data_IF_210773847264
#
_entry.id   IF_210773847264
#
_cell.length_a   1.000
_cell.length_b   1.000
_cell.length_c   1.000
_cell.angle_alpha   90.00
_cell.angle_beta   90.00
_cell.angle_gamma   90.00
#
_symmetry.space_group_name_H-M   'P 1'
#
loop_
_entity.id
_entity.type
_entity.pdbx_description
1 polymer ?
#
# COMPACT_ATOMS: atom_id res chain seq x y z
N UNK A 1 12.75 -16.97 -26.54
CA UNK A 1 11.93 -16.84 -25.68
C UNK A 1 11.11 -15.99 -25.75
N UNK A 2 9.87 -16.01 -25.20
CA UNK A 2 8.53 -15.20 -25.32
C UNK A 2 8.03 -14.77 -24.34
N UNK A 3 8.54 -13.68 -23.32
CA UNK A 3 7.58 -13.43 -21.55
C UNK A 3 6.47 -13.04 -21.73
N UNK A 4 5.37 -13.49 -21.54
CA UNK A 4 3.91 -12.52 -21.52
C UNK A 4 4.29 -11.68 -19.45
N UNK A 5 3.36 -10.47 -19.45
CA UNK A 5 3.04 -9.98 -18.19
C UNK A 5 2.04 -9.93 -18.30
N UNK A 6 1.50 -9.92 -16.98
CA UNK A 6 -0.61 -10.28 -17.11
C UNK A 6 -0.25 -8.56 -16.28
N UNK A 7 -0.56 -7.55 -16.47
CA UNK A 7 -0.92 -6.73 -15.77
C UNK A 7 0.37 -5.13 -15.82
N UNK A 8 0.15 -4.49 -15.90
CA UNK A 8 1.17 -3.10 -15.91
C UNK A 8 0.91 -1.91 -15.45
N UNK A 9 1.14 -1.94 -14.05
CA UNK A 9 1.49 -0.98 -13.14
C UNK A 9 2.69 -1.53 -12.58
N UNK A 10 3.10 -0.53 -11.09
CA UNK A 10 4.40 -0.81 -10.46
C UNK A 10 5.21 -2.22 -10.69
N UNK A 11 4.68 -3.39 -10.90
CA UNK A 11 5.36 -4.06 -10.51
C UNK A 11 5.66 -5.23 -11.94
N UNK A 12 4.58 -5.01 -13.18
CA UNK A 12 4.87 -5.37 -14.39
C UNK A 12 5.46 -4.62 -15.24
N UNK A 13 5.02 -3.24 -14.93
CA UNK A 13 6.16 -1.68 -15.70
C UNK A 13 7.47 -2.21 -15.67
N UNK A 14 8.00 -2.42 -14.27
CA UNK A 14 9.28 -2.73 -13.62
C UNK A 14 10.05 -4.28 -14.02
N UNK A 15 9.05 -4.84 -14.24
CA UNK A 15 9.59 -6.70 -14.94
C UNK A 15 9.41 -6.45 -16.28
N UNK A 16 8.95 -5.93 -16.95
CA UNK A 16 8.82 -5.44 -18.53
C UNK A 16 9.81 -4.63 -19.10
N UNK A 17 10.09 -3.96 -18.28
CA UNK A 17 11.48 -2.78 -18.52
C UNK A 17 12.72 -3.55 -18.33
N UNK A 18 12.69 -4.39 -17.49
CA UNK A 18 14.02 -4.85 -16.73
C UNK A 18 14.51 -6.05 -18.32
N UNK A 19 13.29 -7.22 -18.23
CA UNK A 19 13.30 -7.81 -19.67
C UNK A 19 14.07 -7.19 -20.77
N UNK A 20 13.26 -6.61 -21.31
CA UNK A 20 13.49 -5.74 -22.67
C UNK A 20 14.55 -4.94 -22.39
N UNK A 21 15.48 -4.55 -20.99
CA UNK A 21 16.91 -4.18 -21.04
C UNK A 21 17.74 -4.89 -21.46
N UNK A 22 17.50 -6.73 -20.78
CA UNK A 22 18.10 -7.97 -20.65
C UNK A 22 18.73 -8.20 -22.49
N UNK A 23 17.51 -7.59 -23.51
CA UNK A 23 17.51 -7.95 -24.96
C UNK A 23 18.01 -9.44 -24.88
N UNK A 24 17.30 -10.51 -23.78
CA UNK A 24 17.53 -11.55 -24.17
C UNK A 24 15.98 -12.54 -24.39
N UNK A 25 14.60 -11.57 -24.77
CA UNK A 25 13.57 -12.15 -24.70
C UNK A 25 12.68 -11.00 -25.31
N UNK A 26 11.59 -11.70 -26.30
CA UNK A 26 10.37 -11.04 -26.43
C UNK A 26 9.47 -10.84 -25.34
N UNK A 27 9.14 -9.19 -25.59
CA UNK A 27 8.62 -9.47 -23.81
C UNK A 27 6.62 -8.55 -24.20
N UNK A 28 6.44 -9.30 -24.07
CA UNK A 28 4.35 -9.27 -24.56
C UNK A 28 4.01 -8.40 -22.74
N UNK A 29 3.10 -7.36 -23.03
CA UNK A 29 1.91 -7.29 -21.49
C UNK A 29 0.87 -6.92 -22.02
N UNK A 30 -0.18 -7.26 -21.74
CA UNK A 30 -1.46 -7.51 -21.51
C UNK A 30 -1.86 -6.68 -20.65
N UNK A 31 -2.75 -5.46 -20.36
CA UNK A 31 -3.12 -4.74 -19.44
C UNK A 31 -5.00 -4.51 -19.63
N UNK A 32 -5.85 -4.75 -18.62
CA UNK A 32 -7.28 -4.55 -18.97
C UNK A 32 -7.34 -2.80 -18.84
N UNK A 33 -6.71 -1.98 -18.05
CA UNK A 33 -6.39 -0.60 -18.45
C UNK A 33 -6.38 -0.29 -19.25
N UNK A 34 -6.59 1.06 -19.59
CA UNK A 34 -6.19 1.68 -20.46
C UNK A 34 -4.57 3.03 -19.90
N UNK A 35 -4.11 2.79 -18.89
CA UNK A 35 -3.05 3.68 -18.66
C UNK A 35 -1.86 2.62 -17.33
N UNK A 36 -0.68 3.06 -17.77
CA UNK A 36 0.11 2.01 -16.86
C UNK A 36 0.98 3.22 -15.73
N UNK A 37 1.75 2.44 -14.88
CA UNK A 37 3.02 2.89 -13.97
C UNK A 37 1.70 4.62 -12.82
N UNK A 38 0.72 4.08 -12.87
CA UNK A 38 0.24 4.90 -12.26
C UNK A 38 0.11 5.51 -10.83
N UNK A 39 0.79 6.24 -10.14
CA UNK A 39 0.89 6.31 -8.13
C UNK A 39 -0.27 6.44 -8.07
N UNK A 40 -1.20 5.55 -7.52
CA UNK A 40 -2.58 5.26 -6.78
C UNK A 40 -2.36 6.15 -5.30
N UNK A 41 -0.74 6.19 -4.78
CA UNK A 41 -0.19 7.11 -3.29
C UNK A 41 -0.36 8.52 -4.05
N UNK A 42 -0.93 9.12 -4.65
CA UNK A 42 -0.96 10.09 -4.88
C UNK A 42 -2.42 11.09 -5.55
N UNK A 43 -3.17 9.88 -5.27
CA UNK A 43 -4.73 9.73 -5.61
C UNK A 43 -5.36 10.95 -3.97
N UNK A 44 -4.90 10.84 -2.84
CA UNK A 44 -5.51 12.01 -2.49
C UNK A 44 -4.41 13.40 -2.55
N UNK A 45 -3.27 13.00 -2.68
CA UNK A 45 -2.92 14.53 -3.03
C UNK A 45 -3.40 15.36 -4.14
N UNK A 46 -3.78 14.38 -5.12
CA UNK A 46 -4.20 15.10 -6.65
C UNK A 46 -5.92 15.93 -6.54
N UNK A 47 -6.73 14.89 -5.40
CA UNK A 47 -8.04 15.06 -4.76
C UNK A 47 -7.96 16.43 -3.49
N UNK A 48 -6.89 16.63 -2.80
CA UNK A 48 -6.62 17.60 -2.25
C UNK A 48 -5.78 18.83 -2.72
N UNK A 49 -5.81 18.59 -3.99
CA UNK A 49 -5.37 19.87 -5.48
C UNK A 49 -4.07 20.33 -4.99
N UNK A 50 -3.05 19.19 -3.92
CA UNK A 50 -1.71 19.51 -4.12
C UNK A 50 -1.51 19.07 -5.65
N UNK A 51 -1.85 17.81 -5.91
CA UNK A 51 -1.04 17.55 -7.65
C UNK A 51 -2.56 18.43 -8.70
N UNK A 52 -1.60 19.53 -9.40
CA UNK A 52 -2.68 20.26 -10.07
C UNK A 52 -3.06 19.60 -11.99
N UNK A 53 -1.76 18.62 -12.02
CA UNK A 53 -1.91 18.18 -13.31
C UNK A 53 -1.62 16.17 -13.03
N UNK A 54 -2.47 15.71 -13.13
CA UNK A 54 -2.61 14.25 -13.12
C UNK A 54 -1.78 13.36 -13.95
N UNK A 55 -1.02 14.03 -14.76
CA UNK A 55 0.34 13.37 -15.50
C UNK A 55 1.27 13.03 -15.11
N UNK A 56 1.59 14.29 -13.90
CA UNK A 56 2.71 13.82 -12.94
C UNK A 56 2.32 12.18 -12.08
N UNK A 57 1.28 11.92 -11.80
CA UNK A 57 1.28 10.74 -11.64
C UNK A 57 1.83 9.31 -12.11
N UNK A 58 1.92 9.65 -13.30
CA UNK A 58 2.38 8.52 -14.49
C UNK A 58 4.11 8.69 -14.40
N UNK A 59 4.68 7.50 -14.45
CA UNK A 59 6.49 7.18 -14.59
C UNK A 59 6.36 6.90 -15.70
N UNK A 60 6.06 6.42 -16.63
CA UNK A 60 6.02 5.50 -18.06
C UNK A 60 4.52 5.34 -18.64
N UNK A 61 4.43 5.39 -20.01
CA UNK A 61 3.59 5.39 -20.67
C UNK A 61 3.57 4.36 -21.75
N UNK A 62 2.64 3.59 -22.81
CA UNK A 62 2.64 2.71 -23.36
C UNK A 62 3.57 3.03 -24.40
N UNK A 63 3.54 4.44 -24.86
CA UNK A 63 4.41 4.67 -25.74
C UNK A 63 6.15 4.50 -26.04
N UNK A 64 6.41 5.02 -24.34
CA UNK A 64 7.55 4.83 -23.63
C UNK A 64 8.18 3.49 -23.54
N UNK A 65 7.10 2.70 -23.46
CA UNK A 65 7.54 0.92 -23.01
C UNK A 65 7.54 0.80 -24.35
N UNK A 66 6.54 1.02 -25.10
CA UNK A 66 6.93 0.23 -27.19
C UNK A 66 8.39 0.56 -27.61
N UNK A 67 8.99 2.26 -27.45
CA UNK A 67 9.93 2.45 -27.50
C UNK A 67 11.41 1.71 -26.93
N UNK A 68 11.18 1.29 -25.84
CA UNK A 68 12.23 0.10 -25.14
C UNK A 68 12.23 -1.21 -26.11
N UNK A 69 11.23 -1.32 -26.41
CA UNK A 69 10.77 -2.87 -27.72
C UNK A 69 10.04 -3.86 -26.62
N UNK A 70 9.41 -3.48 -26.36
CA UNK A 70 8.17 -4.03 -25.39
C UNK A 70 6.92 -4.14 -26.50
N UNK A 71 6.18 -5.08 -26.52
CA UNK A 71 4.92 -5.40 -26.96
C UNK A 71 3.92 -4.98 -26.05
N UNK A 72 3.25 -4.01 -26.17
CA UNK A 72 2.20 -3.15 -25.16
C UNK A 72 0.71 -3.16 -25.20
N UNK A 73 -0.14 -4.02 -24.98
CA UNK A 73 -1.43 -4.30 -25.39
C UNK A 73 -2.14 -3.58 -24.04
N UNK A 74 -2.96 -2.20 -24.03
CA UNK A 74 -3.80 -2.01 -23.25
C UNK A 74 -5.37 -1.94 -23.38
N UNK A 75 -6.08 -2.20 -22.58
CA UNK A 75 -7.54 -2.57 -22.72
C UNK A 75 -7.70 -3.84 -23.36
N UNK A 76 -6.88 -5.13 -23.14
CA UNK A 76 -7.08 -6.30 -23.47
C UNK A 76 -6.43 -7.38 -22.00
N UNK A 77 -7.94 -8.17 -21.73
CA UNK A 77 -8.06 -8.63 -20.39
C UNK A 77 -7.77 -10.56 -20.66
N UNK A 78 -7.43 -10.42 -19.74
CA UNK A 78 -6.49 -12.06 -19.87
C UNK A 78 -7.80 -12.80 -19.02
N UNK A 79 -8.90 -13.56 -20.16
CA UNK A 79 -9.46 -14.30 -19.59
C UNK A 79 -9.74 -15.78 -19.02
N UNK A 80 -8.88 -16.48 -19.65
CA UNK A 80 -8.23 -18.38 -19.13
C UNK A 80 -6.81 -18.07 -19.49
N UNK A 81 -6.36 -19.07 -18.47
CA UNK A 81 -5.03 -19.55 -18.67
C UNK A 81 -4.98 -20.75 -18.85
N UNK A 82 -4.67 -21.53 -20.52
CA UNK A 82 -4.95 -22.75 -20.30
C UNK A 82 -2.84 -23.56 -19.95
N UNK A 83 -2.92 -24.06 -18.56
CA UNK A 83 -1.47 -23.79 -18.21
C UNK A 83 -1.05 -25.16 -18.76
N UNK A 84 -1.67 -26.27 -19.20
CA UNK A 84 -0.81 -27.29 -20.01
C UNK A 84 -0.27 -27.01 -21.24
N UNK A 85 -0.64 -26.17 -22.12
CA UNK A 85 -0.36 -25.98 -23.67
C UNK A 85 0.50 -24.28 -23.25
N UNK A 86 0.61 -23.95 -22.13
CA UNK A 86 0.80 -22.58 -22.11
C UNK A 86 0.34 -21.33 -22.57
N UNK A 87 -1.00 -21.50 -22.84
CA UNK A 87 -1.65 -20.34 -23.16
C UNK A 87 -2.61 -19.76 -22.68
N UNK A 88 -2.76 -18.05 -23.31
CA UNK A 88 -3.61 -16.72 -22.94
C UNK A 88 -4.51 -17.23 -23.71
N UNK A 89 -6.21 -17.05 -23.27
CA UNK A 89 -7.54 -16.82 -24.08
C UNK A 89 -7.32 -14.98 -23.71
N UNK A 90 -7.47 -14.01 -24.61
CA UNK A 90 -7.37 -12.58 -24.41
C UNK A 90 -8.45 -12.13 -24.87
N UNK A 91 -9.20 -11.22 -24.46
CA UNK A 91 -10.46 -10.28 -24.98
C UNK A 91 -10.06 -8.89 -25.08
N UNK A 92 -10.26 -8.37 -26.26
CA UNK A 92 -10.07 -6.93 -26.41
C UNK A 92 -11.47 -6.26 -26.25
N UNK A 93 -10.86 -5.23 -25.16
CA UNK A 93 -12.56 -5.02 -24.29
C UNK A 93 -13.10 -3.41 -25.23
N UNK A 94 -12.37 -3.28 -26.11
CA UNK A 94 -12.88 -2.20 -26.95
C UNK A 94 -14.01 -2.79 -27.93
N UNK A 95 -13.39 -3.82 -28.77
CA UNK A 95 -14.03 -4.36 -29.83
C UNK A 95 -14.89 -5.52 -29.47
N UNK A 96 -14.26 -6.60 -28.25
CA UNK A 96 -14.84 -7.57 -27.95
C UNK A 96 -14.58 -8.77 -28.80
N UNK A 97 -12.79 -8.36 -29.45
CA UNK A 97 -12.57 -9.58 -30.27
C UNK A 97 -11.63 -10.48 -29.52
N UNK A 98 -11.73 -11.81 -29.34
CA UNK A 98 -10.97 -12.68 -28.36
C UNK A 98 -9.67 -13.46 -29.73
N UNK A 99 -8.95 -14.14 -28.66
CA UNK A 99 -7.91 -14.30 -29.66
C UNK A 99 -6.93 -15.09 -28.57
N UNK A 100 -6.18 -15.90 -28.91
CA UNK A 100 -5.48 -17.31 -28.18
C UNK A 100 -3.47 -15.78 -28.58
N UNK A 101 -2.70 -15.97 -27.08
CA UNK A 101 -1.69 -16.10 -27.21
C UNK A 101 -0.94 -16.71 -26.31
N UNK A 102 0.60 -17.64 -27.08
CA UNK A 102 1.36 -18.42 -26.23
C UNK A 102 2.51 -17.96 -25.35
N UNK A 103 2.82 -18.49 -24.54
CA UNK A 103 4.01 -17.70 -23.67
C UNK A 103 5.40 -19.04 -23.24
N UNK A 104 6.73 -18.43 -23.31
CA UNK A 104 7.55 -19.62 -22.47
C UNK A 104 7.64 -19.09 -20.84
N UNK A 105 7.57 -17.87 -20.74
CA UNK A 105 7.36 -17.82 -19.17
C UNK A 105 6.24 -16.73 -19.08
N UNK A 106 5.72 -16.77 -17.75
CA UNK A 106 4.09 -16.10 -17.46
C UNK A 106 4.96 -14.78 -16.09
N UNK A 107 4.60 -13.55 -16.30
CA UNK A 107 4.41 -12.94 -14.96
C UNK A 107 3.14 -12.67 -14.85
N UNK A 108 2.96 -12.79 -13.75
CA UNK A 108 1.34 -12.53 -12.96
C UNK A 108 1.53 -11.08 -12.29
N UNK A 109 0.99 -10.01 -12.88
CA UNK A 109 0.99 -8.84 -12.34
C UNK A 109 -0.16 -7.99 -11.92
N UNK A 110 -1.00 -9.20 -11.89
CA UNK A 110 -2.62 -8.41 -11.53
C UNK A 110 -2.64 -7.49 -10.18
N UNK A 111 -1.87 -7.55 -9.43
CA UNK A 111 -2.34 -6.14 -8.18
C UNK A 111 -3.48 -6.94 -7.40
N UNK A 112 -3.71 -5.86 -6.81
CA UNK A 112 -4.94 -6.42 -5.79
C UNK A 112 -6.13 -5.17 -6.48
N UNK A 113 -7.30 -5.24 -5.54
CA UNK A 113 -8.80 -4.84 -6.08
C UNK A 113 -9.28 -4.36 -4.47
N UNK A 114 -9.29 -3.30 -4.52
CA UNK A 114 -11.05 -2.95 -2.82
C UNK A 114 -11.55 -3.70 -2.68
N UNK A 115 -11.45 -4.01 -1.44
CA UNK A 115 -12.46 -4.78 -0.73
C UNK A 115 -13.83 -4.40 -0.61
N UNK A 116 -14.59 -5.32 -0.83
CA UNK A 116 -15.92 -5.08 -1.04
C UNK A 116 -16.62 -6.17 0.06
N UNK A 117 -16.89 -5.54 1.05
CA UNK A 117 -17.89 -6.19 2.13
C UNK A 117 -19.05 -6.27 2.13
N UNK A 118 -19.51 -6.99 2.49
CA UNK A 118 -21.27 -7.46 2.20
C UNK A 118 -21.77 -6.72 2.98
N UNK A 119 -21.80 -5.05 2.95
CA UNK A 119 -22.88 -4.49 3.81
C UNK A 119 -23.91 -4.08 2.24
N UNK A 120 -25.29 -4.05 3.44
CA UNK A 120 -26.61 -3.71 2.77
C UNK A 120 -26.65 -2.20 1.93
N UNK A 121 -26.92 -2.23 0.23
CA UNK A 121 -27.02 -0.98 -0.24
C UNK A 121 -25.71 -0.56 -0.55
N UNK A 122 -24.74 -1.17 -0.12
CA UNK A 122 -23.14 -0.96 -1.23
C UNK A 122 -23.13 -1.41 -2.74
N UNK A 123 -24.01 -2.40 -3.31
CA UNK A 123 -23.61 -2.72 -4.33
C UNK A 123 -24.95 -2.09 -4.87
N UNK A 124 -24.75 -1.78 -6.53
CA UNK A 124 -26.15 -1.50 -7.63
C UNK A 124 -25.60 -2.22 -8.85
N UNK A 125 -26.66 -2.73 -9.07
CA UNK A 125 -26.02 -2.90 -10.52
C UNK A 125 -26.57 -2.20 -11.79
N UNK A 126 -25.76 -2.16 -12.74
CA UNK A 126 -25.35 -1.34 -14.17
C UNK A 126 -24.77 -0.09 -13.59
N UNK A 127 -24.01 -0.27 -12.33
CA UNK A 127 -23.32 1.33 -12.25
C UNK A 127 -21.70 0.13 -12.37
N UNK A 128 -20.48 1.17 -12.78
CA UNK A 128 -18.95 0.86 -13.18
C UNK A 128 -18.55 -0.15 -12.66
N UNK A 129 -19.05 0.35 -11.10
CA UNK A 129 -17.75 -0.61 -10.20
C UNK A 129 -18.82 -1.37 -9.70
N UNK A 130 -20.26 -2.26 -9.89
CA UNK A 130 -21.23 -1.99 -9.16
C UNK A 130 -21.52 -1.36 -7.78
N UNK A 131 -20.95 -0.23 -7.40
CA UNK A 131 -21.53 0.05 -6.27
C UNK A 131 -22.41 0.97 -6.04
N UNK A 132 -23.58 1.20 -5.12
CA UNK A 132 -24.35 2.48 -5.27
C UNK A 132 -23.83 4.12 -5.68
N UNK A 133 -24.68 5.00 -6.37
CA UNK A 133 -24.16 6.15 -6.64
C UNK A 133 -23.98 7.16 -5.43
N UNK A 134 -22.44 7.59 -5.14
CA UNK A 134 -22.30 8.88 -4.07
C UNK A 134 -21.21 8.07 -3.70
N UNK A 135 -21.32 6.19 -4.04
CA UNK A 135 -20.10 5.79 -2.82
C UNK A 135 -18.69 5.30 -4.11
N UNK A 136 -17.81 5.36 -3.57
CA UNK A 136 -16.30 5.38 -4.24
C UNK A 136 -15.67 4.60 -3.84
N UNK A 137 -14.46 3.68 -4.54
CA UNK A 137 -13.16 3.64 -4.59
C UNK A 137 -11.94 4.59 -4.78
N UNK A 138 -11.32 4.24 -4.03
CA UNK A 138 -10.05 4.81 -4.11
C UNK A 138 -8.03 3.75 -4.49
N UNK A 139 -8.28 4.04 -5.81
CA UNK A 139 -7.37 2.84 -6.20
C UNK A 139 -6.97 3.46 -7.65
N UNK A 140 -7.80 3.13 -8.99
CA UNK A 140 -7.39 3.58 -10.03
C UNK A 140 -7.86 5.15 -10.56
N UNK A 141 -6.74 5.59 -11.22
CA UNK A 141 -7.00 7.20 -11.88
C UNK A 141 -8.55 7.66 -12.41
N UNK A 142 -9.14 7.05 -12.93
CA UNK A 142 -10.29 6.93 -13.23
C UNK A 142 -11.07 7.27 -11.89
N UNK A 143 -11.02 5.98 -10.78
CA UNK A 143 -11.91 6.71 -9.96
C UNK A 143 -11.24 7.67 -9.07
N UNK A 144 -10.12 8.45 -9.07
CA UNK A 144 -9.49 9.58 -8.45
C UNK A 144 -10.45 10.82 -9.02
N UNK A 145 -10.86 10.71 -10.50
CA UNK A 145 -11.06 11.40 -11.18
C UNK A 145 -12.98 11.76 -10.77
N UNK A 146 -13.34 10.48 -10.40
CA UNK A 146 -14.71 10.48 -10.23
C UNK A 146 -14.61 10.91 -8.58
N UNK A 147 -14.13 11.08 -7.73
CA UNK A 147 -13.64 11.55 -6.87
C UNK A 147 -13.96 12.71 -6.64
N UNK A 148 -13.17 13.70 -7.53
CA UNK A 148 -12.84 14.98 -7.89
C UNK A 148 -14.12 15.73 -8.41
N UNK A 149 -14.79 14.96 -9.50
CA UNK A 149 -15.80 15.50 -10.31
C UNK A 149 -17.39 15.56 -9.34
N UNK A 150 -17.13 14.56 -8.38
CA UNK A 150 -18.28 14.26 -7.32
C UNK A 150 -17.98 15.81 -6.34
N UNK A 151 -16.49 16.08 -5.37
CA UNK A 151 -16.74 16.66 -4.22
C UNK A 151 -17.12 18.46 -5.02
N UNK A 152 -16.81 18.46 -6.66
CA UNK A 152 -16.69 19.82 -7.26
C UNK A 152 -18.52 20.26 -7.12
N UNK A 153 -19.26 19.21 -6.81
CA UNK A 153 -20.61 19.09 -6.76
C UNK A 153 -21.24 20.20 -5.71
N UNK A 154 -22.10 21.56 -6.09
CA UNK A 154 -22.38 21.99 -4.93
C UNK A 154 -23.70 21.44 -3.88
N UNK A 155 -24.39 20.65 -4.30
CA UNK A 155 -24.65 19.87 -3.05
C UNK A 155 -23.99 18.79 -2.73
N UNK A 156 -22.59 18.76 -3.19
CA UNK A 156 -22.05 17.33 -1.92
C UNK A 156 -21.34 17.93 -1.12
N UNK A 157 -21.61 18.40 0.60
CA UNK A 157 -21.23 18.57 1.32
C UNK A 157 -20.10 18.12 2.56
N UNK A 158 -21.35 16.91 2.52
CA UNK A 158 -20.93 16.07 4.01
C UNK A 158 -20.32 14.63 3.66
N UNK A 159 -19.23 14.64 3.64
CA UNK A 159 -18.46 13.13 2.92
C UNK A 159 -18.03 12.39 4.01
N UNK A 160 -18.30 11.02 3.99
CA UNK A 160 -17.78 9.92 4.67
C UNK A 160 -16.60 9.47 4.07
N UNK A 161 -15.85 9.03 4.84
CA UNK A 161 -14.71 7.75 4.62
C UNK A 161 -14.70 7.11 5.34
N UNK A 162 -15.31 5.82 4.46
CA UNK A 162 -15.45 4.46 5.51
C UNK A 162 -13.51 4.07 5.10
N UNK A 163 -13.04 3.47 7.13
CA UNK A 163 -11.55 3.18 6.72
C UNK A 163 -10.96 4.00 7.42
N UNK A 164 -10.29 3.89 8.38
CA UNK A 164 -8.83 4.60 9.10
C UNK A 164 -7.66 3.96 8.66
N UNK A 165 -7.19 3.46 7.81
CA UNK A 165 -5.73 2.89 6.97
C UNK A 165 -4.94 4.34 6.50
N UNK A 166 -4.26 4.35 6.06
CA UNK A 166 -3.19 5.18 5.03
C UNK A 166 -4.11 5.98 4.19
N UNK A 167 -5.13 5.71 3.41
CA UNK A 167 -5.48 5.98 2.09
C UNK A 167 -6.85 6.65 3.13
N UNK A 168 -7.46 6.29 3.65
CA UNK A 168 -8.54 6.76 4.27
C UNK A 168 -8.36 7.98 5.53
N UNK A 169 -7.11 8.35 5.80
CA UNK A 169 -6.38 9.59 6.58
C UNK A 169 -6.07 10.56 5.58
N UNK A 170 -5.35 10.07 4.48
CA UNK A 170 -5.22 10.57 3.97
C UNK A 170 -6.29 11.59 3.04
N UNK A 171 -7.72 11.26 2.63
CA UNK A 171 -8.67 11.76 1.96
C UNK A 171 -9.38 12.48 2.83
N UNK A 172 -9.50 12.19 4.29
CA UNK A 172 -10.06 13.11 4.95
C UNK A 172 -9.15 14.71 4.92
N UNK A 173 -8.26 14.50 4.91
CA UNK A 173 -7.04 15.79 4.70
C UNK A 173 -7.67 16.73 3.47
N UNK A 174 -7.78 15.94 2.58
CA UNK A 174 -7.92 16.07 0.96
C UNK A 174 -9.37 16.84 1.00
N UNK A 175 -10.11 16.27 1.44
CA UNK A 175 -11.72 16.88 1.60
C UNK A 175 -11.83 17.86 2.34
N UNK A 176 -11.00 17.86 3.79
CA UNK A 176 -11.39 18.95 4.44
C UNK A 176 -10.62 20.46 3.94
N UNK A 177 -9.85 20.40 2.83
CA UNK A 177 -8.92 21.09 1.92
C UNK A 177 -9.79 21.73 0.94
N UNK A 178 -11.12 21.17 0.66
CA UNK A 178 -11.81 21.10 -0.29
C UNK A 178 -13.22 22.35 0.27
N UNK A 179 -13.65 22.24 1.47
CA UNK A 179 -14.16 23.31 2.68
C UNK A 179 -15.38 22.50 3.07
N UNK A 180 -15.10 20.72 2.58
CA UNK A 180 -16.37 19.22 2.93
C UNK A 180 -16.57 19.78 4.63
N UNK A 181 -17.49 18.94 5.26
CA UNK A 181 -17.90 18.84 6.02
C UNK A 181 -17.40 17.24 6.01
N UNK A 182 -16.36 16.38 6.82
CA UNK A 182 -16.03 14.90 7.16
C UNK A 182 -15.84 13.86 8.32
N UNK A 183 -16.30 12.87 7.95
CA UNK A 183 -16.76 11.91 8.84
C UNK A 183 -15.87 11.13 8.73
N UNK A 184 -15.06 10.58 9.73
CA UNK A 184 -14.10 9.15 9.35
C UNK A 184 -14.31 8.10 9.87
N UNK A 185 -14.94 6.87 9.73
CA UNK A 185 -15.49 6.06 10.11
C UNK A 185 -14.49 4.54 10.30
N UNK A 186 -14.25 4.13 11.55
CA UNK A 186 -13.15 3.26 11.55
C UNK A 186 -13.94 1.84 12.63
N UNK A 187 -13.57 0.58 12.07
CA UNK A 187 -14.28 -0.40 12.62
C UNK A 187 -13.11 -1.09 14.30
N UNK A 188 -11.91 -0.47 13.94
CA UNK A 188 -10.64 -0.64 15.04
C UNK A 188 -10.72 0.50 16.05
N UNK A 189 -10.13 0.23 16.91
CA UNK A 189 -10.62 1.69 18.33
C UNK A 189 -9.66 2.78 18.12
N UNK A 190 -8.56 2.73 16.67
CA UNK A 190 -7.66 3.61 16.61
C UNK A 190 -7.75 3.97 15.56
N UNK A 191 -7.12 5.03 14.87
CA UNK A 191 -6.55 5.00 13.23
C UNK A 191 -5.41 4.48 13.28
N UNK A 192 -4.95 4.15 11.83
CA UNK A 192 -3.74 3.29 11.81
C UNK A 192 -3.37 1.97 12.49
N UNK A 193 -4.02 1.66 13.21
CA UNK A 193 -4.16 0.54 14.03
C UNK A 193 -3.20 -0.54 13.56
N UNK A 194 -3.37 -0.85 12.59
CA UNK A 194 -2.68 -2.27 11.66
C UNK A 194 -0.88 -1.67 11.81
N UNK A 195 -1.02 -0.84 11.72
CA UNK A 195 0.92 -0.21 11.19
C UNK A 195 1.78 1.05 13.00
N UNK A 196 0.53 1.19 13.31
CA UNK A 196 1.33 2.22 14.19
C UNK A 196 0.44 1.71 15.85
N UNK A 197 1.39 1.70 16.71
CA UNK A 197 1.05 1.65 18.42
C UNK A 197 0.38 2.83 18.80
N UNK A 198 -0.31 2.51 19.86
CA UNK A 198 -1.19 3.69 20.30
C UNK A 198 -0.19 5.17 21.07
N UNK A 199 0.79 4.91 21.54
CA UNK A 199 1.35 6.29 21.70
C UNK A 199 1.68 7.00 20.51
N UNK A 200 1.70 6.72 19.17
CA UNK A 200 1.75 7.37 18.01
C UNK A 200 0.24 7.81 17.59
N UNK A 201 -0.46 6.57 17.13
CA UNK A 201 -1.98 6.79 17.11
C UNK A 201 -2.53 8.41 17.69
N UNK A 202 -2.45 8.34 19.11
CA UNK A 202 -3.06 9.39 20.00
C UNK A 202 -2.14 10.52 19.52
N UNK A 203 -1.72 11.10 18.64
CA UNK A 203 -1.32 12.35 18.21
C UNK A 203 -1.62 11.95 16.72
N UNK A 204 -1.74 11.54 16.08
CA UNK A 204 -2.57 11.34 14.90
C UNK A 204 -3.75 11.73 15.20
N UNK A 205 -4.74 11.20 15.73
CA UNK A 205 -6.09 11.39 16.25
C UNK A 205 -6.09 12.77 16.75
N UNK A 206 -5.31 13.38 17.70
CA UNK A 206 -5.29 14.76 18.38
C UNK A 206 -5.62 15.56 17.11
N UNK A 207 -4.53 15.51 15.88
CA UNK A 207 -4.56 16.25 15.19
C UNK A 207 -5.76 15.95 14.15
N UNK A 208 -6.21 15.29 13.95
CA UNK A 208 -7.45 15.09 13.15
C UNK A 208 -8.83 15.41 13.68
N UNK A 209 -8.63 15.30 14.79
CA UNK A 209 -9.84 16.04 15.88
C UNK A 209 -9.54 17.70 16.11
N UNK A 210 -8.40 18.47 16.01
CA UNK A 210 -8.02 19.58 16.10
C UNK A 210 -8.68 20.41 14.12
N UNK A 211 -7.88 19.16 13.37
CA UNK A 211 -8.62 19.79 11.97
C UNK A 211 -10.28 19.81 12.16
N UNK A 212 -10.75 19.77 12.51
CA UNK A 212 -12.50 19.42 12.17
C UNK A 212 -13.20 17.80 12.12
N UNK A 213 -12.16 17.63 12.29
CA UNK A 213 -13.01 15.91 11.26
C UNK A 213 -14.26 15.52 12.60
N UNK A 214 -15.08 14.68 12.06
CA UNK A 214 -15.68 14.18 13.05
C UNK A 214 -15.46 12.59 13.17
N UNK A 215 -14.77 12.04 13.57
CA UNK A 215 -14.33 10.89 13.68
C UNK A 215 -15.02 10.11 14.71
N UNK A 216 -15.59 8.67 14.12
CA UNK A 216 -16.08 7.67 14.81
C UNK A 216 -15.47 6.32 15.04
N UNK A 217 -14.45 5.83 15.92
CA UNK A 217 -13.53 4.49 16.37
C UNK A 217 -14.20 3.55 16.84
N UNK A 218 -14.06 2.31 16.19
CA UNK A 218 -14.51 1.17 17.29
C UNK A 218 -16.33 1.53 16.60
N UNK A 219 -17.02 1.83 15.33
CA UNK A 219 -17.63 1.31 15.03
C UNK A 219 -18.05 1.09 13.13
N UNK A 220 -19.31 -0.09 13.23
CA UNK A 220 -18.98 -0.67 11.79
C UNK A 220 -20.05 -0.42 10.85
N UNK A 221 -20.07 0.12 9.76
CA UNK A 221 -21.05 0.15 8.73
C UNK A 221 -21.95 -0.91 8.76
N UNK A 222 -23.32 -1.21 8.68
CA UNK A 222 -23.86 -2.18 8.49
C UNK A 222 -25.08 -1.73 7.12
N UNK A 223 -25.44 -0.74 6.83
CA UNK A 223 -25.86 -0.28 5.50
C UNK A 223 -25.81 1.33 5.04
N UNK A 224 -26.21 1.47 3.52
CA UNK A 224 -26.15 1.95 2.90
C UNK A 224 -27.52 2.36 2.37
N UNK A 225 -28.36 3.68 2.80
CA UNK A 225 -29.56 4.12 2.89
C UNK A 225 -29.52 5.31 1.19
N UNK A 226 -30.64 4.86 0.69
CA UNK A 226 -30.98 6.68 -0.29
C UNK A 226 -31.06 5.16 -1.83
N UNK A 227 -32.52 5.76 -2.57
CA UNK A 227 -33.44 5.37 -3.45
C UNK A 227 -31.96 5.14 -4.49
N UNK A 228 -31.76 6.22 -5.40
CA UNK A 228 -30.85 6.35 -6.46
C UNK A 228 -29.46 6.20 -5.98
N UNK A 229 -28.90 7.06 -4.88
CA UNK A 229 -27.54 7.52 -4.47
C UNK A 229 -28.03 7.44 -2.72
N UNK A 230 -26.31 6.96 -2.52
CA UNK A 230 -26.17 7.15 -0.75
C UNK A 230 -26.88 8.56 -0.34
N UNK A 231 -27.59 8.65 0.70
CA UNK A 231 -28.16 9.75 1.30
C UNK A 231 -28.09 9.43 3.10
N UNK A 232 -27.89 8.21 3.64
CA UNK A 232 -27.41 8.05 4.91
C UNK A 232 -26.63 7.15 5.12
N UNK A 233 -25.79 6.76 5.82
CA UNK A 233 -25.28 5.46 6.52
C UNK A 233 -25.75 5.07 8.06
N UNK A 234 -26.09 3.76 8.03
CA UNK A 234 -25.89 3.15 9.24
C UNK A 234 -24.98 2.34 9.39
N UNK A 235 -24.94 2.37 11.18
CA UNK A 235 -23.98 2.03 11.77
C UNK A 235 -24.41 0.54 12.71
N UNK A 236 -23.71 0.01 13.69
CA UNK A 236 -24.04 -0.72 15.43
C UNK A 236 -24.28 0.34 16.40
N UNK A 237 -24.02 1.59 15.77
CA UNK A 237 -24.13 2.66 17.10
C UNK A 237 -24.39 3.79 17.19
N UNK A 238 -25.41 3.96 15.37
CA UNK A 238 -25.97 5.28 14.75
C UNK A 238 -26.12 5.15 13.77
N UNK A 239 -26.55 6.47 13.08
CA UNK A 239 -27.00 6.65 11.57
C UNK A 239 -26.63 7.90 11.34
N UNK A 240 -25.96 8.18 9.91
CA UNK A 240 -24.95 9.53 9.60
C UNK A 240 -25.50 9.79 8.12
N UNK A 241 -26.21 11.41 8.24
CA UNK A 241 -26.72 11.58 6.87
C UNK A 241 -25.39 12.02 5.84
N UNK A 242 -25.34 11.71 4.89
CA UNK A 242 -24.34 11.74 4.14
C UNK A 242 -24.61 12.38 2.52
N UNK A 243 -23.70 13.27 2.01
CA UNK A 243 -24.10 12.96 0.08
C UNK A 243 -23.06 12.52 -0.80
N UNK A 244 -21.64 11.66 0.08
CA UNK A 244 -20.69 11.06 -0.69
C UNK A 244 -20.26 10.02 0.21
N UNK A 245 -19.58 8.94 -0.23
CA UNK A 245 -18.87 8.05 0.60
C UNK A 245 -17.78 7.48 -0.39
N UNK A 246 -16.63 7.42 0.41
CA UNK A 246 -15.36 6.70 0.01
C UNK A 246 -14.71 5.25 1.02
N UNK A 247 -14.89 4.18 0.84
CA UNK A 247 -14.69 2.97 1.10
C UNK A 247 -13.22 2.71 0.63
N UNK A 248 -12.32 2.94 2.10
CA UNK A 248 -10.91 2.51 2.25
C UNK A 248 -10.78 1.66 3.24
N UNK A 249 -11.51 0.20 2.90
CA UNK A 249 -11.26 -0.50 3.86
C UNK A 249 -10.55 -1.91 3.56
N UNK A 250 -9.51 -1.34 2.72
CA UNK A 250 -7.86 -2.47 2.73
C UNK A 250 -8.73 -2.76 1.04
N UNK A 251 -7.39 -4.11 0.56
CA UNK A 251 -7.49 -4.40 -0.54
C UNK A 251 -7.16 -6.01 -0.46
N UNK A 252 -7.62 -6.70 -1.37
CA UNK A 252 -7.35 -8.31 -1.79
C UNK A 252 -6.57 -8.29 -3.03
N UNK A 253 -5.58 -9.58 -3.27
CA UNK A 253 -4.63 -9.71 -4.06
C UNK A 253 -6.28 -10.04 -5.57
N UNK A 254 -5.55 -9.94 -6.37
CA UNK A 254 -6.98 -9.95 -7.62
C UNK A 254 -6.29 -11.18 -8.01
N UNK A 255 -6.74 -12.41 -7.84
CA UNK A 255 -6.37 -13.31 -8.34
C UNK A 255 -6.93 -14.85 -8.09
N UNK A 256 -7.98 -14.26 -8.62
CA UNK A 256 -9.22 -15.43 -8.77
C UNK A 256 -9.13 -15.82 -9.90
N UNK A 257 -8.90 -15.71 -11.21
CA UNK A 257 -8.17 -16.70 -12.27
C UNK A 257 -6.69 -17.86 -12.19
N UNK A 258 -6.66 -17.52 -10.95
CA UNK A 258 -5.40 -18.36 -10.28
C UNK A 258 -5.56 -19.46 -9.08
N UNK A 259 -6.31 -19.19 -8.47
CA UNK A 259 -6.63 -19.72 -7.06
C UNK A 259 -7.01 -21.15 -7.73
N UNK A 260 -7.08 -21.94 -8.20
CA UNK A 260 -7.89 -23.06 -8.40
C UNK A 260 -6.32 -24.04 -9.34
N UNK A 261 -5.08 -22.86 -9.75
CA UNK A 261 -4.42 -24.10 -10.03
C UNK A 261 -2.88 -23.65 -9.60
N UNK A 262 -2.68 -22.60 -8.84
CA UNK A 262 -1.90 -21.71 -7.81
C UNK A 262 -1.68 -21.88 -6.36
N UNK A 263 -0.69 -22.09 -5.64
CA UNK A 263 -1.00 -22.15 -4.38
C UNK A 263 -1.55 -20.52 -3.65
N UNK A 264 -1.96 -20.10 -2.84
CA UNK A 264 -2.58 -19.21 -2.22
C UNK A 264 -2.80 -19.20 -0.56
N UNK A 265 -2.66 -17.70 -0.30
CA UNK A 265 -2.84 -17.70 1.09
C UNK A 265 -4.38 -17.84 1.35
N UNK A 266 -4.84 -17.84 2.57
CA UNK A 266 -6.14 -17.73 2.56
C UNK A 266 -7.41 -16.21 2.03
N UNK A 267 -6.16 -15.33 2.27
CA UNK A 267 -6.38 -13.98 0.97
C UNK A 267 -6.64 -14.43 -0.23
N UNK A 268 -5.84 -15.02 -0.76
CA UNK A 268 -5.92 -15.21 -2.06
C UNK A 268 -4.65 -14.88 -3.08
N UNK A 269 -3.87 -14.19 -1.70
CA UNK A 269 -2.30 -13.71 -2.13
C UNK A 269 -1.79 -15.44 -3.11
N UNK A 270 -1.19 -15.30 -3.93
CA UNK A 270 -0.39 -16.41 -4.84
C UNK A 270 0.78 -16.82 -4.30
N UNK A 271 1.59 -17.64 -3.31
CA UNK A 271 2.51 -18.27 -2.87
C UNK A 271 3.88 -17.83 -3.90
N UNK A 272 4.67 -17.08 -3.36
CA UNK A 272 6.26 -17.36 -4.47
C UNK A 272 7.28 -17.25 -3.47
N UNK A 273 8.39 -18.09 -4.24
CA UNK A 273 10.09 -17.89 -3.01
C UNK A 273 10.42 -16.79 -3.17
N UNK A 274 11.64 -16.73 -3.14
CA UNK A 274 12.61 -15.33 -2.97
C UNK A 274 13.07 -14.84 -4.23
N UNK A 275 12.44 -16.21 -5.53
CA UNK A 275 13.12 -15.55 -6.33
C UNK A 275 11.65 -14.89 -7.43
N UNK A 276 10.82 -14.80 -6.78
CA UNK A 276 9.03 -14.60 -7.46
C UNK A 276 8.78 -15.83 -8.01
N UNK A 277 9.25 -17.09 -8.55
CA UNK A 277 8.75 -18.10 -8.52
C UNK A 277 7.31 -18.58 -7.62
N UNK A 278 6.91 -19.28 -8.89
CA UNK A 278 5.56 -19.88 -7.84
C UNK A 278 5.35 -21.43 -7.25
N UNK A 279 5.20 -21.87 -6.71
CA UNK A 279 5.67 -23.43 -6.05
C UNK A 279 5.34 -24.27 -7.12
N UNK A 280 4.03 -24.36 -8.05
CA UNK A 280 3.27 -24.98 -8.96
C UNK A 280 4.20 -25.15 -10.39
N UNK A 281 4.24 -24.33 -11.05
CA UNK A 281 5.06 -24.51 -12.05
C UNK A 281 6.64 -23.05 -12.18
N UNK A 282 7.35 -23.63 -12.60
CA UNK A 282 8.99 -23.27 -12.51
C UNK A 282 8.51 -21.90 -13.70
N UNK A 283 8.25 -22.22 -14.84
CA UNK A 283 7.20 -21.14 -15.66
C UNK A 283 6.52 -20.10 -15.58
N UNK A 284 6.30 -20.08 -13.93
CA UNK A 284 5.35 -18.97 -13.91
C UNK A 284 5.74 -18.18 -12.64
N UNK A 285 5.82 -17.18 -13.05
CA UNK A 285 6.23 -15.81 -11.69
C UNK A 285 5.12 -15.20 -11.26
N UNK A 286 4.98 -14.97 -9.71
CA UNK A 286 3.94 -13.66 -9.02
C UNK A 286 4.21 -12.76 -8.52
N UNK A 287 4.17 -11.48 -8.90
CA UNK A 287 4.81 -10.18 -8.41
C UNK A 287 3.60 -9.25 -8.09
N UNK A 288 4.27 -8.19 -7.00
CA UNK A 288 3.50 -6.98 -6.73
C UNK A 288 2.29 -7.54 -5.66
N UNK A 289 1.14 -6.64 -5.47
CA UNK A 289 -0.08 -6.78 -5.00
C UNK A 289 -0.68 -8.23 -4.97
N UNK A 290 -0.91 -9.01 -5.94
CA UNK A 290 -1.76 -10.42 -6.29
C UNK A 290 -0.73 -11.33 -5.47
N UNK A 291 0.69 -10.88 -5.06
CA UNK A 291 1.29 -11.97 -4.44
C UNK A 291 2.19 -12.22 -3.26
N UNK A 292 2.64 -13.22 -2.47
CA UNK A 292 3.14 -13.02 -1.16
C UNK A 292 4.64 -12.63 -1.43
N UNK A 293 5.19 -11.59 -0.78
CA UNK A 293 6.65 -11.40 -0.38
C UNK A 293 6.81 -11.80 0.97
N UNK A 294 8.38 -12.71 0.47
CA UNK A 294 9.31 -12.57 1.95
C UNK A 294 9.74 -11.48 2.77
N UNK A 295 9.17 -11.93 4.12
CA UNK A 295 9.08 -10.83 5.30
C UNK A 295 10.10 -11.05 6.58
N UNK A 296 11.28 -10.46 6.41
CA UNK A 296 11.97 -10.35 8.01
C UNK A 296 11.98 -10.39 8.91
N UNK A 297 10.46 -9.99 9.61
CA UNK A 297 10.23 -9.62 10.83
C UNK A 297 9.95 -10.90 11.29
N UNK A 298 8.60 -11.78 10.15
CA UNK A 298 7.93 -13.34 10.41
C UNK A 298 9.08 -14.24 10.15
N UNK A 299 9.89 -13.67 9.32
CA UNK A 299 11.33 -15.05 8.41
C UNK A 299 10.13 -16.22 7.79
N UNK A 300 8.74 -15.36 7.40
CA UNK A 300 7.79 -16.14 6.65
C UNK A 300 7.24 -15.64 5.07
N UNK A 301 6.71 -15.99 3.76
CA UNK A 301 6.29 -15.49 3.32
C UNK A 301 4.81 -14.41 3.82
N UNK A 302 4.22 -13.63 3.38
CA UNK A 302 3.74 -12.82 3.74
C UNK A 302 2.91 -11.86 3.19
N UNK A 303 1.70 -11.39 2.98
CA UNK A 303 0.73 -10.49 2.35
C UNK A 303 1.38 -8.69 2.46
N UNK A 304 2.20 -8.17 1.63
CA UNK A 304 2.74 -6.33 2.25
C UNK A 304 2.56 -5.89 0.96
N UNK A 305 1.24 -5.45 0.48
CA UNK A 305 0.65 -5.04 -0.86
C UNK A 305 1.53 -3.31 -0.64
N UNK A 306 2.50 -3.15 -0.77
CA UNK A 306 3.64 -1.56 -1.14
C UNK A 306 3.98 -1.72 -2.52
N UNK A 307 3.80 -0.41 -3.23
CA UNK A 307 4.23 -0.02 -4.74
C UNK A 307 6.02 -0.18 -4.61
N UNK A 308 6.68 -0.21 -3.51
CA UNK A 308 8.12 -0.35 -3.61
C UNK A 308 8.24 -1.98 -3.61
N UNK A 309 7.67 -2.56 -2.62
CA UNK A 309 7.98 -4.23 -3.12
C UNK A 309 7.66 -4.40 -4.85
N UNK A 310 6.14 -4.17 -4.90
CA UNK A 310 6.05 -4.06 -6.68
C UNK A 310 6.95 -4.14 -7.39
N UNK A 311 7.86 -2.97 -7.08
CA UNK A 311 9.30 -2.58 -8.12
C UNK A 311 10.35 -3.94 -8.06
N UNK A 312 10.78 -3.98 -6.92
CA UNK A 312 11.63 -4.82 -6.76
C UNK A 312 11.43 -6.42 -6.82
N UNK A 313 10.05 -6.52 -6.54
CA UNK A 313 9.55 -7.97 -6.76
C UNK A 313 9.41 -8.21 -8.65
N UNK A 314 9.33 -7.15 -9.19
CA UNK A 314 9.51 -7.10 -10.55
C UNK A 314 11.25 -7.31 -11.15
N UNK A 315 11.44 -6.03 -10.77
CA UNK A 315 12.93 -6.75 -11.19
C UNK A 315 13.83 -7.93 -11.03
N UNK A 316 13.53 -8.67 -9.67
CA UNK A 316 14.02 -10.03 -8.97
C UNK A 316 13.72 -11.06 -10.11
N UNK A 317 11.87 -11.01 -10.60
CA UNK A 317 11.36 -12.09 -11.69
C UNK A 317 11.98 -11.76 -12.68
N UNK A 318 12.47 -10.84 -13.40
CA UNK A 318 13.24 -10.36 -14.47
C UNK A 318 14.42 -10.79 -14.53
N UNK A 319 15.39 -11.03 -13.62
CA UNK A 319 16.14 -11.02 -13.96
C UNK A 319 16.51 -12.68 -13.66
N UNK A 320 15.97 -13.11 -12.61
CA UNK A 320 15.69 -14.92 -13.16
C UNK A 320 15.28 -15.28 -13.95
N UNK A 321 14.50 -14.69 -14.77
CA UNK A 321 13.68 -15.38 -16.25
C UNK A 321 15.06 -15.37 -16.90
N UNK A 322 15.78 -14.33 -17.58
CA UNK A 322 16.79 -13.82 -18.44
C UNK A 322 18.15 -14.69 -17.42
N UNK A 323 18.30 -15.20 -16.55
CA UNK A 323 19.24 -16.66 -16.18
C UNK A 323 20.31 -15.47 -14.79
N UNK A 324 19.65 -14.15 -14.37
CA UNK A 324 20.46 -13.38 -13.54
C UNK A 324 19.69 -14.26 -11.99
N UNK A 325 20.84 -14.70 -11.07
CA UNK A 325 20.44 -15.42 -10.53
C UNK A 325 20.11 -14.42 -8.65
N UNK A 326 19.10 -14.07 -8.74
CA UNK A 326 18.46 -12.97 -7.73
C UNK A 326 17.74 -13.31 -6.70
N UNK A 327 18.10 -13.29 -5.96
CA UNK A 327 17.11 -13.34 -4.36
C UNK A 327 16.55 -12.45 -4.10
N UNK A 328 15.34 -12.02 -3.77
CA UNK A 328 14.64 -10.91 -2.91
C UNK A 328 14.75 -11.11 -1.11
N UNK A 329 15.91 -10.19 -0.92
CA UNK A 329 16.80 -10.04 0.68
C UNK A 329 15.21 -10.21 2.06
N UNK A 330 13.89 -9.77 1.21
CA UNK A 330 12.75 -10.16 2.29
C UNK A 330 12.56 -8.30 2.01
N UNK A 331 11.68 -8.12 3.01
CA UNK A 331 10.68 -6.33 3.33
C UNK A 331 10.61 -6.38 4.87
N UNK A 332 10.80 -5.16 5.33
CA UNK A 332 10.42 -4.88 6.55
C UNK A 332 8.90 -4.28 6.39
N UNK A 333 7.87 -3.91 5.47
CA UNK A 333 6.57 -3.30 5.29
C UNK A 333 7.33 -1.58 5.67
N UNK A 334 8.44 -0.79 5.42
CA UNK A 334 8.78 0.24 5.68
C UNK A 334 7.83 0.68 4.65
N UNK A 335 7.14 2.03 5.24
CA UNK A 335 6.23 2.79 4.80
C UNK A 335 5.81 4.50 5.74
N UNK A 336 5.74 5.48 5.36
CA UNK A 336 5.52 6.48 5.98
C UNK A 336 3.99 7.44 5.67
N UNK A 337 3.18 8.25 6.53
CA UNK A 337 2.13 9.21 6.06
C UNK A 337 2.58 10.53 6.67
N UNK A 338 2.12 11.48 6.13
CA UNK A 338 1.58 12.89 6.42
C UNK A 338 0.43 13.42 6.36
N UNK A 339 -0.03 13.02 8.31
CA UNK A 339 -1.47 13.79 8.63
C UNK A 339 -1.59 15.30 9.06
N UNK A 340 -2.02 15.74 8.58
CA UNK A 340 -2.08 17.33 8.36
C UNK A 340 -1.11 18.27 9.19
N UNK A 341 -0.33 17.88 8.21
CA UNK A 341 1.15 18.08 8.71
C UNK A 341 2.35 16.97 9.83
N UNK A 342 1.63 16.55 10.40
CA UNK A 342 2.69 15.67 10.97
C UNK A 342 3.32 14.16 10.45
N UNK A 343 4.34 14.10 10.47
CA UNK A 343 5.38 13.33 9.70
C UNK A 343 5.33 11.64 10.25
N UNK A 344 4.76 10.28 10.20
CA UNK A 344 4.44 9.14 10.83
C UNK A 344 5.24 8.23 9.64
N UNK A 345 5.85 7.78 10.44
CA UNK A 345 6.56 6.55 9.23
C UNK A 345 7.23 4.96 10.51
N UNK A 346 6.95 3.95 9.65
CA UNK A 346 6.72 2.81 10.45
C UNK A 346 7.67 1.07 9.75
N UNK A 347 8.28 0.83 10.35
CA UNK A 347 8.96 -0.77 9.63
C UNK A 347 9.06 -1.56 10.70
N UNK A 348 8.60 -3.28 9.86
CA UNK A 348 8.61 -3.97 10.50
C UNK A 348 7.26 -4.14 11.33
N UNK A 349 7.30 -4.78 12.22
CA UNK A 349 6.06 -4.65 13.19
C UNK A 349 5.46 -4.11 14.59
N UNK A 350 4.77 -2.93 15.14
CA UNK A 350 3.74 -3.16 16.01
C UNK A 350 3.99 -3.97 17.04
N UNK A 351 3.85 -3.47 18.23
CA UNK A 351 4.24 -4.62 19.42
C UNK A 351 2.57 -4.96 19.18
N UNK A 352 1.39 -4.12 19.02
CA UNK A 352 0.02 -4.52 18.73
C UNK A 352 0.00 -6.05 17.95
N UNK A 353 0.76 -5.96 16.76
CA UNK A 353 1.21 -6.92 15.49
C UNK A 353 2.28 -8.35 16.16
N UNK A 354 2.55 -8.18 17.02
CA UNK A 354 3.54 -9.02 17.28
C UNK A 354 2.94 -9.55 18.22
N UNK A 355 2.43 -9.33 19.20
CA UNK A 355 1.39 -9.94 20.00
C UNK A 355 0.59 -10.89 19.51
N UNK A 356 -0.31 -10.00 18.98
CA UNK A 356 -1.45 -10.77 17.89
C UNK A 356 -0.80 -11.74 17.04
N UNK A 357 0.33 -11.52 16.42
CA UNK A 357 1.18 -12.92 15.81
C UNK A 357 1.44 -14.04 17.05
N UNK A 358 1.75 -14.17 18.44
CA UNK A 358 1.91 -14.75 19.80
C UNK A 358 3.56 -14.50 19.92
N UNK A 359 3.93 -13.79 19.17
CA UNK A 359 5.62 -13.38 19.68
C UNK A 359 5.65 -12.72 20.74
N UNK A 360 6.67 -13.34 21.76
CA UNK A 360 7.43 -13.01 23.03
C UNK A 360 8.34 -11.53 22.75
N UNK A 361 7.35 -10.30 22.55
CA UNK A 361 7.87 -9.09 22.35
C UNK A 361 8.26 -8.08 23.60
N UNK A 362 9.32 -7.29 23.98
CA UNK A 362 9.44 -6.16 24.32
C UNK A 362 9.24 -4.83 23.34
N UNK A 363 8.75 -3.75 24.06
CA UNK A 363 9.18 -2.44 23.13
C UNK A 363 9.66 -1.15 24.13
N UNK A 364 10.19 0.01 23.66
CA UNK A 364 10.45 0.87 24.13
C UNK A 364 10.01 2.29 23.13
N UNK A 365 9.66 3.24 24.27
CA UNK A 365 8.86 3.97 23.25
C UNK A 365 9.63 4.94 24.53
N UNK A 366 10.19 6.29 23.44
CA UNK A 366 11.05 7.21 24.03
C UNK A 366 10.07 8.63 22.78
N UNK A 367 10.47 9.44 24.02
CA UNK A 367 9.74 11.01 23.31
C UNK A 367 11.39 12.26 23.81
N UNK A 368 11.65 12.66 22.41
CA UNK A 368 12.96 13.69 22.87
C UNK A 368 12.87 14.64 22.07
N UNK A 369 13.33 16.10 21.89
CA UNK A 369 13.54 17.30 21.40
C UNK A 369 14.55 16.69 20.43
N UNK A 370 14.58 16.60 18.61
CA UNK A 370 15.28 16.25 17.51
C UNK A 370 16.47 16.92 18.07
N UNK A 371 16.96 18.24 18.25
CA UNK A 371 18.35 18.38 18.70
C UNK A 371 18.21 19.37 19.84
N UNK A 372 19.03 20.05 20.49
CA UNK A 372 19.38 20.56 21.65
C UNK A 372 18.09 21.61 21.49
N UNK A 373 17.69 22.25 22.60
CA UNK A 373 16.78 23.13 23.09
C UNK A 373 17.11 24.46 22.93
N UNK A 374 18.80 25.11 23.18
CA UNK A 374 18.72 26.27 22.69
C UNK A 374 18.95 26.58 21.33
N UNK A 375 18.51 25.57 20.16
CA UNK A 375 18.39 26.26 18.87
C UNK A 375 17.24 26.67 19.02
N UNK A 376 17.21 27.78 17.55
CA UNK A 376 16.16 28.74 17.42
C UNK A 376 14.70 27.94 17.12
N UNK A 377 15.04 26.81 16.80
CA UNK A 377 13.51 25.63 16.56
C UNK A 377 14.01 24.31 16.86
N UNK A 378 12.95 24.06 17.34
CA UNK A 378 13.29 22.40 17.61
C UNK A 378 11.55 21.54 18.15
N UNK A 379 11.42 20.44 17.51
CA UNK A 379 10.30 19.40 17.79
C UNK A 379 10.32 18.53 18.80
N UNK A 380 9.47 18.14 18.64
CA UNK A 380 9.89 16.55 19.34
C UNK A 380 9.74 15.33 18.91
N UNK A 381 10.59 14.48 18.76
CA UNK A 381 9.99 13.10 17.91
C UNK A 381 9.75 11.95 18.81
N UNK A 382 8.62 11.33 19.17
CA UNK A 382 8.25 10.33 19.28
C UNK A 382 9.35 9.29 18.49
N UNK A 383 9.47 8.11 19.19
CA UNK A 383 10.00 6.53 18.33
C UNK A 383 9.56 5.84 19.69
N UNK A 384 9.21 4.63 18.21
CA UNK A 384 9.03 3.41 19.73
C UNK A 384 9.60 2.29 18.81
N UNK A 385 10.75 1.16 19.54
CA UNK A 385 10.74 0.13 18.50
C UNK A 385 10.08 -1.31 19.72
N UNK A 386 10.38 -2.34 18.78
CA UNK A 386 9.73 -3.65 19.28
C UNK A 386 10.61 -4.63 19.23
N UNK A 387 10.81 -5.68 19.55
CA UNK A 387 12.25 -6.50 20.11
C UNK A 387 11.98 -7.71 20.63
N UNK A 388 12.62 -8.54 20.00
CA UNK A 388 12.00 -10.02 20.59
C UNK A 388 12.52 -10.23 21.63
N UNK A 389 12.02 -10.60 22.88
CA UNK A 389 12.42 -11.17 24.02
C UNK A 389 13.38 -12.26 23.98
N UNK A 390 14.85 -12.28 25.10
CA UNK A 390 15.18 -13.03 25.04
C UNK A 390 16.54 -12.69 24.15
N UNK A 391 16.34 -12.43 23.11
CA UNK A 391 17.28 -12.20 21.71
C UNK A 391 17.76 -10.44 21.70
N UNK A 392 17.01 -10.20 21.93
CA UNK A 392 16.96 -8.96 21.95
C UNK A 392 16.66 -8.23 20.04
N UNK A 393 16.68 -9.14 19.35
CA UNK A 393 16.36 -8.71 17.82
C UNK A 393 15.25 -7.87 17.76
N UNK A 394 15.50 -6.67 16.82
CA UNK A 394 15.10 -6.03 16.16
C UNK A 394 13.72 -6.51 16.01
N UNK A 395 12.58 -5.82 15.63
CA UNK A 395 11.36 -6.74 14.79
C UNK A 395 10.01 -5.54 14.07
N UNK A 396 10.79 -3.97 14.83
CA UNK A 396 9.89 -3.13 14.28
C UNK A 396 10.55 -1.97 14.72
N UNK A 397 9.97 -0.68 14.33
CA UNK A 397 10.13 0.65 14.65
C UNK A 397 9.20 1.34 14.53
N UNK A 398 8.73 2.81 14.94
CA UNK A 398 7.97 3.78 14.42
C UNK A 398 8.14 5.02 15.18
N UNK A 399 8.02 6.01 13.80
CA UNK A 399 8.88 7.42 14.16
C UNK A 399 7.39 7.78 13.98
N UNK A 400 6.98 9.37 14.94
CA UNK A 400 5.96 10.41 14.47
C UNK A 400 7.00 11.62 15.32
N UNK A 401 7.03 12.97 14.72
CA UNK A 401 7.25 14.36 14.39
C UNK A 401 6.78 15.16 13.46
N UNK A 402 6.63 16.63 14.16
CA UNK A 402 6.09 17.76 13.18
C UNK A 402 6.75 18.01 12.22
N UNK A 403 8.25 18.08 12.68
CA UNK A 403 9.55 18.07 11.30
C UNK A 403 9.69 16.88 10.51
N UNK A 404 10.06 16.38 9.49
CA UNK A 404 10.49 15.49 8.95
C UNK A 404 11.38 14.83 9.04
N UNK A 405 11.18 14.12 9.48
CA UNK A 405 12.49 12.53 10.30
C UNK A 405 12.01 10.98 9.77
N UNK A 406 10.86 10.70 8.63
CA UNK A 406 10.39 10.22 7.95
C UNK A 406 11.51 9.06 7.39
N UNK A 407 12.22 9.46 6.55
CA UNK A 407 13.46 8.85 6.41
C UNK A 407 14.00 7.80 7.23
N UNK A 408 14.29 8.75 8.21
CA UNK A 408 15.18 7.75 9.41
C UNK A 408 14.75 6.78 9.88
N UNK A 409 13.54 6.42 9.46
CA UNK A 409 12.84 4.81 9.49
C UNK A 409 13.91 3.62 8.30
N UNK A 410 14.60 4.20 7.84
CA UNK A 410 15.09 3.26 6.87
C UNK A 410 16.53 2.78 7.79
N UNK A 411 17.00 3.32 8.55
CA UNK A 411 17.91 2.75 9.59
C UNK A 411 17.57 1.88 10.64
N UNK A 412 16.44 2.05 11.02
CA UNK A 412 15.64 0.36 12.35
C UNK A 412 15.32 -0.73 10.64
N UNK A 413 14.89 0.07 9.29
CA UNK A 413 14.68 -0.97 8.36
C UNK A 413 15.88 -1.97 7.88
N UNK A 414 16.92 -1.58 7.97
CA UNK A 414 18.46 -1.78 7.48
C UNK A 414 18.80 -3.17 8.67
N UNK A 415 18.41 -2.03 10.02
CA UNK A 415 18.84 -2.99 11.15
C UNK A 415 18.04 -4.53 11.27
N UNK A 416 16.47 -4.16 11.71
CA UNK A 416 15.89 -5.58 11.03
C UNK A 416 16.03 -6.74 9.72
N UNK A 417 16.72 -6.13 8.44
CA UNK A 417 17.24 -6.86 7.87
C UNK A 417 18.20 -7.47 8.05
N UNK A 418 19.25 -6.90 8.74
CA UNK A 418 20.37 -7.34 9.52
C UNK A 418 20.20 -8.11 10.73
N UNK A 419 19.01 -8.53 11.57
CA UNK A 419 19.12 -8.94 12.11
C UNK A 419 19.71 -8.42 13.70
N UNK A 420 19.68 -7.32 13.66
CA UNK A 420 20.54 -6.40 14.69
C UNK A 420 19.73 -6.45 15.90
N UNK A 421 20.41 -6.21 17.03
CA UNK A 421 19.79 -6.61 18.28
C UNK A 421 19.57 -5.17 18.41
N UNK A 422 19.22 -4.91 19.77
CA UNK A 422 18.93 -3.44 20.24
C UNK A 422 19.90 -2.79 20.79
N UNK A 423 20.86 -3.90 21.36
CA UNK A 423 22.37 -3.18 21.98
C UNK A 423 23.53 -2.90 20.79
N UNK A 424 23.10 -3.37 19.80
CA UNK A 424 23.80 -2.95 18.81
C UNK A 424 23.59 -1.91 18.18
N UNK A 425 22.36 -1.69 17.77
CA UNK A 425 21.76 -0.67 17.25
C UNK A 425 21.89 0.39 17.94
N UNK A 426 21.74 0.10 19.81
CA UNK A 426 22.21 1.62 20.28
C UNK A 426 23.80 1.93 20.17
N UNK A 427 24.70 1.11 19.82
CA UNK A 427 26.22 1.56 19.61
C UNK A 427 26.76 1.66 18.37
N UNK A 428 25.65 1.39 17.27
CA UNK A 428 25.85 2.00 15.77
C UNK A 428 26.41 3.53 15.96
N UNK A 429 26.98 3.75 14.56
CA UNK A 429 27.79 4.79 14.50
C UNK A 429 26.82 5.92 13.97
N UNK A 430 26.30 6.29 14.65
CA UNK A 430 25.62 7.92 14.46
C UNK A 430 25.91 9.16 14.68
N UNK A 431 26.05 10.03 13.48
CA UNK A 431 27.02 11.46 13.59
C UNK A 431 25.72 12.06 14.61
N UNK A 432 26.97 13.26 15.34
CA UNK A 432 26.29 14.54 15.81
C UNK A 432 26.67 15.75 15.55
N UNK A 433 25.50 16.89 15.70
CA UNK A 433 25.65 18.03 15.13
C UNK A 433 24.67 18.92 15.79
N UNK A 434 24.92 19.94 16.57
CA UNK A 434 23.67 20.36 17.28
C UNK A 434 22.13 20.73 16.08
N UNK A 435 23.00 21.29 14.83
CA UNK A 435 21.67 21.21 13.96
C UNK A 435 20.50 20.25 13.74
N UNK A 436 21.20 18.99 13.96
CA UNK A 436 20.68 18.20 13.44
C UNK A 436 20.17 16.76 14.87
N UNK A 437 21.01 17.08 15.66
CA UNK A 437 20.64 15.91 16.56
C UNK A 437 21.14 16.31 18.21
N UNK A 438 21.12 15.59 19.00
CA UNK A 438 21.71 15.70 20.41
C UNK A 438 22.91 14.44 20.16
N UNK A 439 24.04 14.85 21.21
CA UNK A 439 25.47 13.26 21.48
C UNK A 439 24.88 12.23 21.23
N UNK A 440 23.79 11.89 21.78
CA UNK A 440 22.93 10.82 21.78
C UNK A 440 21.54 11.16 21.10
N UNK A 441 21.63 10.48 20.24
CA UNK A 441 20.00 11.06 19.48
C UNK A 441 19.51 10.56 20.08
N UNK A 442 18.36 10.43 19.77
CA UNK A 442 16.41 9.98 19.68
C UNK A 442 16.38 8.52 18.94
N UNK A 443 17.16 8.14 18.04
CA UNK A 443 17.34 6.85 17.85
C UNK A 443 18.54 5.92 18.76
N UNK A 444 19.70 6.48 19.12
CA UNK A 444 20.52 5.66 19.90
C UNK A 444 19.57 5.75 21.06
N UNK A 445 19.36 6.82 21.81
CA UNK A 445 18.03 6.91 23.11
C UNK A 445 17.30 6.08 23.16
N UNK A 446 16.37 5.56 22.25
CA UNK A 446 15.24 4.49 22.25
C UNK A 446 15.73 3.09 22.50
N UNK A 447 16.77 2.52 22.25
CA UNK A 447 17.92 1.35 21.78
C UNK A 447 18.58 1.76 23.62
N UNK A 448 18.89 2.50 23.82
CA UNK A 448 19.80 2.55 25.03
C UNK A 448 19.22 2.38 26.19
N UNK A 449 18.07 3.17 26.60
CA UNK A 449 16.73 2.62 27.52
C UNK A 449 16.02 1.71 27.72
N UNK A 450 15.65 0.92 26.76
CA UNK A 450 15.45 -0.62 26.50
C UNK A 450 15.91 -1.33 27.47
N UNK A 451 14.65 -1.80 27.87
CA UNK A 451 15.02 -3.24 29.04
C UNK A 451 14.66 -4.36 29.00
#
# INVERSE_FOLDING_TARGET
MKVIVIGCNHAGTWAAKTLAASKKCEVVTYDRNDNISFLACGIALWVGGVVKDPKGLFYASPESLKSEGIDVHMGHEVMKIDWANKKLHIKELKTGKEFDDNYDKLILATGSWPVTPPIEGLMQEGTTYGLKKGIFFSKLYQQGQEIIDEIAKPDVKRVMVVGAGYIGVELIEAFKNHGKEVILMESMPRVMANYFDKEITDEAEKRIKEAGIEMHLGETVKKFEGDDRVKKVVTDKGSYDVDMVVMSVGFRPNSELYKDYLETLPNGAIVVDTTMKTSKDENVYAIGDCSTVYSRASEKQEYIALATNAVRMGIVAANNIVGNKVEYCGTQGSNAICVFGYNMASTGWSEDTAKKKGLKVKSNFFKDAERPEFMPTYEDVLVKIVYEEGTGRLLGAQIASKHNHAEAIHAFSLAIQRGMTVQEFALSDFFFLPHYNKPLSWMTMVAFTAK
#
